data_IF_544048544891
#
_entry.id   IF_544048544891
#
_cell.length_a   1.000
_cell.length_b   1.000
_cell.length_c   1.000
_cell.angle_alpha   90.00
_cell.angle_beta   90.00
_cell.angle_gamma   90.00
#
_symmetry.space_group_name_H-M   'P 1'
#
loop_
_entity.id
_entity.type
_entity.pdbx_description
1 polymer ?
#
# COMPACT_ATOMS: atom_id res chain seq x y z
N UNK A 1 -8.83 -14.36 -13.00
CA UNK A 1 -7.68 -12.73 -12.65
C UNK A 1 -8.44 -12.11 -14.32
N UNK A 2 -9.18 -10.78 -14.66
CA UNK A 2 -8.95 -10.29 -15.63
C UNK A 2 -8.22 -9.32 -15.92
N UNK A 3 -7.96 -8.76 -17.02
CA UNK A 3 -7.00 -7.31 -17.48
C UNK A 3 -7.86 -6.84 -17.25
N UNK A 4 -7.32 -5.56 -17.52
CA UNK A 4 -8.23 -4.16 -18.07
C UNK A 4 -7.14 -3.37 -18.23
N UNK A 5 -7.31 -2.84 -19.71
CA UNK A 5 -6.59 -1.56 -19.79
C UNK A 5 -7.45 -0.33 -20.31
N UNK A 6 -7.00 0.81 -19.02
CA UNK A 6 -7.68 1.79 -19.71
C UNK A 6 -7.67 2.67 -19.97
N UNK A 7 -8.35 3.71 -20.81
CA UNK A 7 -8.07 4.44 -22.21
C UNK A 7 -7.38 5.37 -22.36
N UNK A 8 -7.07 5.56 -20.29
CA UNK A 8 -5.82 6.94 -20.38
C UNK A 8 -4.14 6.34 -20.78
N UNK A 9 -4.34 4.67 -20.47
CA UNK A 9 -2.89 4.00 -20.89
C UNK A 9 -2.64 4.30 -22.76
N UNK A 10 -3.59 4.07 -23.56
CA UNK A 10 -3.61 3.98 -24.42
C UNK A 10 -3.01 5.50 -25.39
N UNK A 11 -3.92 6.47 -24.65
CA UNK A 11 -3.31 7.93 -24.65
C UNK A 11 -1.57 8.38 -24.50
N UNK A 12 -1.26 7.62 -23.31
CA UNK A 12 0.03 7.64 -22.60
C UNK A 12 1.19 7.00 -23.61
N UNK A 13 0.90 5.64 -24.20
CA UNK A 13 1.70 5.21 -24.85
C UNK A 13 1.63 6.03 -26.29
N UNK A 14 0.95 6.78 -26.86
CA UNK A 14 0.87 7.55 -27.89
C UNK A 14 1.76 8.68 -28.06
N UNK A 15 1.34 9.56 -26.96
CA UNK A 15 2.13 10.30 -26.35
C UNK A 15 3.90 9.63 -25.99
N UNK A 16 4.11 8.61 -25.86
CA UNK A 16 5.48 8.09 -25.43
C UNK A 16 5.86 8.22 -26.89
N UNK A 17 5.22 7.31 -27.87
CA UNK A 17 5.31 7.00 -29.29
C UNK A 17 6.09 8.48 -29.96
N UNK A 18 5.31 9.51 -30.22
CA UNK A 18 5.28 10.68 -30.45
C UNK A 18 6.48 11.59 -30.79
N UNK A 19 6.37 11.60 -28.57
CA UNK A 19 7.64 12.31 -28.21
C UNK A 19 9.04 11.81 -28.28
N UNK A 20 9.37 10.47 -27.81
CA UNK A 20 10.46 9.80 -27.75
C UNK A 20 11.14 8.80 -28.56
N UNK A 21 10.10 8.58 -29.91
CA UNK A 21 10.28 7.64 -31.21
C UNK A 21 9.96 6.13 -30.68
N UNK A 22 9.48 5.74 -31.86
CA UNK A 22 9.10 4.57 -32.01
C UNK A 22 10.32 3.14 -30.57
N UNK A 23 11.35 3.14 -30.77
CA UNK A 23 12.32 2.26 -30.02
C UNK A 23 12.50 2.47 -28.51
N UNK A 24 12.33 3.71 -27.96
CA UNK A 24 12.32 3.83 -26.43
C UNK A 24 10.29 4.02 -26.38
N UNK A 25 9.64 3.98 -27.04
CA UNK A 25 7.86 3.72 -26.42
C UNK A 25 8.31 2.23 -26.62
N UNK A 26 8.85 1.37 -28.14
CA UNK A 26 8.77 -0.17 -27.55
C UNK A 26 9.82 -0.85 -26.21
N UNK A 27 10.87 0.23 -25.98
CA UNK A 27 11.48 -0.56 -24.43
C UNK A 27 10.57 0.05 -23.54
N UNK A 28 9.86 1.27 -23.38
CA UNK A 28 9.11 1.15 -21.96
C UNK A 28 7.72 1.04 -21.79
N UNK A 29 7.22 0.09 -23.18
CA UNK A 29 5.60 -0.38 -22.75
C UNK A 29 6.05 -2.35 -22.54
N UNK A 30 7.37 -2.47 -23.25
CA UNK A 30 7.90 -3.90 -22.69
C UNK A 30 8.22 -3.75 -21.61
N UNK A 31 8.88 -2.87 -20.96
CA UNK A 31 9.17 -2.81 -19.14
C UNK A 31 8.05 -3.21 -18.62
N UNK A 32 7.18 -2.07 -18.71
CA UNK A 32 5.63 -1.78 -17.96
C UNK A 32 5.25 -3.53 -18.16
N UNK A 33 4.46 -3.80 -19.46
CA UNK A 33 3.72 -5.38 -19.82
C UNK A 33 4.58 -6.32 -19.39
N UNK A 34 6.22 -6.56 -19.17
CA UNK A 34 7.02 -7.54 -18.38
C UNK A 34 6.74 -7.21 -17.08
N UNK A 35 7.10 -6.57 -16.42
CA UNK A 35 6.96 -5.70 -14.81
C UNK A 35 5.75 -6.11 -14.83
N UNK A 36 4.34 -5.89 -14.97
CA UNK A 36 2.67 -6.82 -14.45
C UNK A 36 2.79 -8.13 -14.76
N UNK A 37 3.43 -8.87 -15.98
CA UNK A 37 2.73 -10.02 -16.35
C UNK A 37 3.58 -10.79 -15.18
N UNK A 38 5.02 -10.37 -14.71
CA UNK A 38 5.69 -11.15 -13.52
C UNK A 38 4.92 -11.29 -12.30
N UNK A 39 4.53 -9.07 -12.27
CA UNK A 39 3.62 -9.54 -10.59
C UNK A 39 2.46 -10.50 -10.71
N UNK A 40 1.77 -10.61 -12.01
CA UNK A 40 0.70 -11.36 -12.35
C UNK A 40 0.59 -12.80 -12.22
N UNK A 41 1.89 -12.73 -12.54
CA UNK A 41 1.95 -14.53 -12.43
C UNK A 41 2.36 -15.42 -10.95
N UNK A 42 3.17 -14.05 -10.32
CA UNK A 42 3.26 -14.58 -9.19
C UNK A 42 2.39 -14.60 -7.89
N UNK A 43 1.37 -13.59 -8.14
CA UNK A 43 0.06 -13.52 -7.79
C UNK A 43 -0.84 -14.98 -8.12
N UNK A 44 -0.59 -15.47 -9.02
CA UNK A 44 -1.15 -16.84 -9.32
C UNK A 44 -0.67 -17.93 -8.56
N UNK A 45 0.57 -17.59 -8.90
CA UNK A 45 1.32 -18.89 -7.91
C UNK A 45 1.64 -18.84 -6.93
N UNK A 46 1.44 -17.91 -6.11
CA UNK A 46 0.84 -17.87 -4.78
C UNK A 46 -0.57 -17.74 -4.17
N UNK A 47 -1.39 -18.02 -5.20
CA UNK A 47 -3.09 -18.04 -4.93
C UNK A 47 -3.43 -16.85 -4.39
N UNK A 48 -2.89 -15.57 -4.80
CA UNK A 48 -3.48 -14.48 -4.35
C UNK A 48 -5.05 -13.69 -5.12
N UNK A 49 -5.96 -13.64 -4.24
CA UNK A 49 -7.12 -13.67 -4.36
C UNK A 49 -7.30 -12.09 -4.89
N UNK A 50 -7.15 -12.02 -6.15
CA UNK A 50 -7.12 -10.67 -7.02
C UNK A 50 -8.07 -10.66 -8.26
N UNK A 51 -9.31 -10.04 -8.35
CA UNK A 51 -9.90 -9.55 -9.14
C UNK A 51 -9.87 -8.96 -10.63
N UNK A 52 -9.14 -8.34 -10.45
CA UNK A 52 -8.58 -7.99 -11.88
C UNK A 52 -7.18 -7.26 -11.48
N UNK A 53 -6.16 -7.35 -13.02
CA UNK A 53 -5.08 -6.17 -13.06
C UNK A 53 -5.66 -5.14 -13.88
N UNK A 54 -5.57 -3.92 -13.80
CA UNK A 54 -5.67 -2.21 -14.45
C UNK A 54 -4.41 -1.87 -15.09
N UNK A 55 -4.19 -1.79 -16.57
CA UNK A 55 -2.47 -1.17 -16.71
C UNK A 55 -3.40 0.27 -16.75
N UNK A 56 -2.64 1.19 -16.51
CA UNK A 56 -2.93 2.77 -15.87
C UNK A 56 -1.21 3.46 -16.79
N UNK A 57 -1.53 4.08 -16.83
CA UNK A 57 0.02 5.14 -17.63
C UNK A 57 1.47 4.84 -16.72
N UNK A 58 1.57 4.82 -15.61
CA UNK A 58 1.88 4.87 -14.86
C UNK A 58 2.27 3.31 -14.28
N UNK A 59 1.76 2.32 -14.21
CA UNK A 59 1.68 1.05 -13.67
C UNK A 59 0.31 0.22 -13.45
N UNK A 60 0.61 -1.14 -13.35
CA UNK A 60 -0.56 -1.83 -12.75
C UNK A 60 -1.01 -2.02 -11.69
N UNK A 61 -2.24 -1.78 -11.20
CA UNK A 61 -3.04 -1.37 -10.10
C UNK A 61 -3.80 -2.95 -9.76
N UNK A 62 -3.31 -4.00 -9.47
CA UNK A 62 -4.24 -5.00 -8.44
C UNK A 62 -4.68 -5.10 -7.74
N UNK A 63 -5.79 -4.76 -7.94
CA UNK A 63 -7.10 -5.10 -7.30
C UNK A 63 -7.93 -6.58 -6.47
N UNK A 64 -7.92 -6.51 -5.52
CA UNK A 64 -8.31 -7.65 -4.68
C UNK A 64 -9.40 -7.95 -4.47
N UNK A 65 -9.70 -9.13 -4.55
CA UNK A 65 -11.23 -9.42 -3.99
C UNK A 65 -11.89 -9.22 -2.99
N UNK A 66 -13.39 -8.51 -2.85
CA UNK A 66 -13.94 -7.94 -1.86
C UNK A 66 -13.82 -9.01 -0.26
N UNK A 67 -13.22 -8.20 0.41
CA UNK A 67 -13.48 -8.95 1.39
C UNK A 67 -11.85 -9.22 1.65
N UNK A 68 -11.00 -9.48 0.85
CA UNK A 68 -9.39 -10.37 0.73
C UNK A 68 -8.79 -8.77 0.48
N UNK A 69 -7.38 -9.15 1.34
CA UNK A 69 -6.17 -7.95 1.57
C UNK A 69 -5.18 -8.89 0.96
N UNK A 70 -4.38 -8.09 0.34
CA UNK A 70 -2.41 -8.74 -0.18
C UNK A 70 -2.12 -8.94 1.35
N UNK A 71 -1.16 -10.37 0.78
CA UNK A 71 -0.49 -11.26 1.75
C UNK A 71 0.56 -10.31 2.62
N UNK A 72 0.79 -10.15 3.77
CA UNK A 72 2.12 -9.72 4.36
C UNK A 72 3.08 -10.64 4.57
N UNK A 73 4.32 -9.86 5.21
CA UNK A 73 5.67 -10.90 5.12
C UNK A 73 6.28 -11.28 4.41
N UNK A 74 6.83 -12.23 4.38
CA UNK A 74 7.73 -12.96 3.07
C UNK A 74 6.84 -13.07 1.32
N UNK A 75 5.72 -13.54 1.90
CA UNK A 75 4.58 -14.12 0.47
C UNK A 75 4.22 -12.64 -0.04
N UNK A 76 3.63 -11.32 0.86
CA UNK A 76 3.54 -10.31 0.05
C UNK A 76 4.91 -9.42 -0.43
N UNK A 77 6.17 -9.47 0.51
CA UNK A 77 7.41 -9.09 -0.19
C UNK A 77 7.94 -9.81 -1.54
N UNK A 78 7.79 -10.98 -1.79
CA UNK A 78 8.32 -12.06 -3.04
C UNK A 78 6.97 -11.72 -4.01
N UNK A 79 5.84 -11.03 -3.65
CA UNK A 79 4.62 -10.86 -4.97
C UNK A 79 5.30 -9.34 -5.12
N UNK A 80 5.73 -9.19 -4.38
CA UNK A 80 6.23 -7.40 -4.84
C UNK A 80 7.64 -7.13 -5.44
N UNK A 81 8.89 -8.26 -5.01
CA UNK A 81 9.78 -8.32 -6.02
C UNK A 81 9.41 -8.97 -7.46
N UNK A 82 8.53 -9.76 -7.69
CA UNK A 82 8.17 -10.52 -8.96
C UNK A 82 8.16 -9.51 -10.17
N UNK A 83 8.10 -8.23 -10.01
CA UNK A 83 8.15 -7.36 -11.37
C UNK A 83 9.18 -6.87 -11.09
N UNK A 84 9.93 -6.63 -10.65
CA UNK A 84 11.48 -6.45 -10.80
C UNK A 84 12.28 -7.07 -10.97
N UNK A 85 11.97 -8.77 -10.72
CA UNK A 85 12.76 -9.53 -11.15
C UNK A 85 12.60 -9.88 -12.88
N UNK A 86 10.94 -9.85 -13.39
CA UNK A 86 10.63 -9.75 -14.75
C UNK A 86 11.40 -9.06 -15.41
N UNK A 87 11.57 -7.88 -15.37
CA UNK A 87 13.01 -6.72 -15.65
C UNK A 87 14.06 -7.22 -15.96
N UNK A 88 14.83 -7.87 -15.03
CA UNK A 88 15.90 -8.07 -14.84
C UNK A 88 16.32 -9.24 -15.69
N UNK A 89 15.15 -10.69 -15.58
CA UNK A 89 15.08 -11.63 -16.40
C UNK A 89 15.10 -11.03 -18.12
N UNK A 90 14.53 -10.31 -18.62
CA UNK A 90 14.80 -9.33 -19.46
C UNK A 90 15.82 -9.15 -20.44
N UNK A 91 16.63 -8.67 -19.21
CA UNK A 91 17.53 -8.19 -19.69
C UNK A 91 19.30 -9.14 -19.39
N UNK A 92 18.87 -10.17 -18.55
CA UNK A 92 19.95 -11.37 -18.78
C UNK A 92 19.10 -12.17 -20.29
N UNK A 93 18.10 -12.19 -20.22
CA UNK A 93 17.49 -12.92 -21.87
C UNK A 93 18.37 -11.89 -22.97
N UNK A 94 18.17 -10.89 -22.94
CA UNK A 94 18.86 -10.15 -24.23
C UNK A 94 20.31 -10.39 -24.50
N UNK A 95 21.02 -10.05 -23.71
CA UNK A 95 22.51 -10.57 -23.23
C UNK A 95 23.02 -11.87 -23.23
N UNK A 96 22.15 -12.79 -22.94
CA UNK A 96 22.33 -14.52 -23.52
C UNK A 96 22.26 -14.55 -25.28
N UNK A 97 21.13 -14.04 -25.65
CA UNK A 97 20.10 -14.84 -26.78
C UNK A 97 20.33 -13.56 -28.37
N UNK A 98 20.91 -12.46 -27.73
CA UNK A 98 20.60 -11.34 -28.96
C UNK A 98 22.07 -11.06 -29.92
N UNK A 99 22.26 -11.69 -30.75
CA UNK A 99 23.26 -11.68 -31.83
C UNK A 99 24.01 -10.01 -32.01
N UNK A 100 23.20 -9.10 -31.82
CA UNK A 100 23.52 -7.64 -32.20
C UNK A 100 22.84 -6.95 -30.74
N UNK A 101 23.24 -7.06 -29.50
CA UNK A 101 22.81 -6.01 -28.13
C UNK A 101 23.29 -4.57 -28.79
N UNK A 102 23.55 -4.50 -29.30
CA UNK A 102 23.93 -2.80 -29.97
C UNK A 102 23.42 -2.35 -30.82
N UNK A 103 21.83 -2.90 -31.46
CA UNK A 103 20.91 -2.14 -31.81
C UNK A 103 20.24 -1.47 -30.96
N UNK A 104 19.60 -0.43 -31.96
CA UNK A 104 18.99 0.97 -30.98
C UNK A 104 18.16 0.45 -30.07
N UNK A 105 17.30 -1.11 -30.64
CA UNK A 105 15.83 -1.61 -30.21
C UNK A 105 16.12 -1.72 -28.97
N UNK A 106 17.33 -3.03 -28.83
CA UNK A 106 17.66 -3.68 -28.48
C UNK A 106 18.27 -2.56 -26.80
N UNK A 107 19.09 -2.17 -27.30
CA UNK A 107 19.63 -0.96 -26.25
C UNK A 107 18.08 0.03 -25.47
N UNK A 108 17.24 0.25 -26.23
CA UNK A 108 16.44 0.64 -25.65
C UNK A 108 15.60 -0.28 -24.51
N UNK A 109 15.00 -1.30 -24.98
CA UNK A 109 14.65 -1.86 -24.03
C UNK A 109 15.45 -2.37 -23.20
N UNK A 110 16.21 -2.48 -23.12
CA UNK A 110 17.69 -3.38 -21.82
C UNK A 110 17.50 -1.85 -20.85
N UNK A 111 17.63 -0.81 -21.24
CA UNK A 111 17.58 0.50 -20.74
C UNK A 111 16.16 1.06 -20.31
N UNK A 112 15.23 0.50 -20.41
CA UNK A 112 13.66 0.61 -19.95
C UNK A 112 13.56 -0.12 -19.36
N UNK A 113 13.88 -1.54 -19.30
CA UNK A 113 13.93 -2.78 -18.06
C UNK A 113 14.67 -2.17 -16.88
N UNK A 114 16.07 -1.80 -17.27
CA UNK A 114 16.65 -1.36 -15.97
C UNK A 114 16.08 0.12 -15.30
N UNK A 115 15.82 0.74 -16.09
CA UNK A 115 15.62 2.00 -15.19
C UNK A 115 14.05 1.73 -14.38
N UNK A 116 12.98 0.48 -15.12
CA UNK A 116 11.99 0.30 -14.38
C UNK A 116 12.10 -0.38 -13.15
N UNK A 117 13.10 -1.61 -13.17
CA UNK A 117 13.68 -2.34 -12.12
C UNK A 117 14.31 -1.30 -10.95
N UNK A 118 15.37 -0.94 -11.49
CA UNK A 118 16.24 0.16 -10.68
C UNK A 118 14.84 0.93 -9.19
N UNK A 119 14.02 2.05 -10.42
CA UNK A 119 13.26 2.83 -9.53
C UNK A 119 12.23 2.21 -8.88
N UNK A 120 11.51 0.78 -9.22
CA UNK A 120 10.74 0.44 -8.40
C UNK A 120 11.40 -0.53 -7.32
N UNK A 121 13.00 -0.58 -7.14
CA UNK A 121 13.42 -1.42 -6.15
C UNK A 121 13.63 0.20 -5.03
N UNK A 122 13.16 1.11 -5.36
CA UNK A 122 13.48 2.21 -4.43
C UNK A 122 12.58 1.82 -2.92
N UNK A 123 13.68 2.01 -1.72
CA UNK A 123 13.01 1.44 -0.44
C UNK A 123 11.32 3.05 -0.22
N UNK A 124 11.00 2.77 -1.00
CA UNK A 124 9.69 4.25 -0.92
C UNK A 124 8.08 3.93 -1.78
N UNK A 125 6.87 4.04 -0.93
CA UNK A 125 5.97 4.30 -1.43
C UNK A 125 5.69 5.00 -2.59
N UNK A 126 5.42 4.60 -3.73
CA UNK A 126 4.61 3.76 -3.96
C UNK A 126 5.73 2.52 -5.11
N UNK A 127 6.37 2.73 -4.52
CA UNK A 127 7.62 1.64 -5.30
C UNK A 127 7.59 0.25 -4.85
N UNK A 128 7.89 -0.61 -5.88
CA UNK A 128 7.87 -1.88 -5.00
C UNK A 128 8.82 -2.51 -3.95
N UNK A 129 9.94 -2.07 -3.47
CA UNK A 129 10.64 -1.84 -2.90
C UNK A 129 10.07 -1.30 -1.58
N UNK A 130 9.10 -0.01 -1.51
CA UNK A 130 8.70 0.39 -0.61
C UNK A 130 7.54 -1.03 0.15
N UNK A 131 6.86 -1.43 -0.95
CA UNK A 131 5.63 -2.82 -1.07
C UNK A 131 6.96 -3.69 -0.17
N UNK A 132 8.01 -4.15 -0.21
CA UNK A 132 8.52 -4.87 -0.03
C UNK A 132 8.61 -4.44 1.69
N UNK A 133 9.16 -3.41 1.96
CA UNK A 133 9.75 -3.28 3.16
C UNK A 133 8.30 -3.31 3.91
N UNK A 134 7.32 -2.79 3.54
CA UNK A 134 5.99 -2.70 4.28
C UNK A 134 5.77 -3.83 4.54
N UNK A 135 5.54 -4.86 3.47
CA UNK A 135 5.15 -6.32 3.97
C UNK A 135 6.16 -6.78 4.96
N UNK A 136 7.61 -6.56 5.04
CA UNK A 136 8.37 -7.39 6.45
C UNK A 136 8.29 -6.81 7.26
N UNK A 137 8.35 -5.42 7.11
CA UNK A 137 8.09 -4.96 8.80
C UNK A 137 6.57 -4.91 9.40
N UNK A 138 5.61 -5.22 8.44
CA UNK A 138 3.97 -4.84 8.81
C UNK A 138 3.98 -5.69 10.61
N UNK A 139 4.70 -7.16 10.55
CA UNK A 139 4.65 -8.04 11.95
C UNK A 139 5.46 -7.28 12.88
N UNK A 140 6.68 -6.19 12.65
CA UNK A 140 7.45 -6.02 13.83
C UNK A 140 6.98 -4.65 13.66
N UNK A 141 6.75 -3.29 13.39
CA UNK A 141 6.55 -1.94 13.56
C UNK A 141 5.03 -1.78 13.43
N UNK A 142 4.93 -0.52 14.24
CA UNK A 142 3.51 0.20 13.87
C UNK A 142 3.31 0.40 12.23
N UNK A 143 2.06 0.20 12.17
CA UNK A 143 1.19 -0.20 10.50
C UNK A 143 1.75 1.23 10.07
N UNK A 144 1.01 2.33 10.94
CA UNK A 144 0.73 3.51 10.73
C UNK A 144 2.15 3.93 10.43
N UNK A 145 2.86 4.58 11.38
CA UNK A 145 4.90 4.77 11.46
C UNK A 145 5.12 4.38 9.59
N UNK A 146 4.69 2.77 9.92
CA UNK A 146 5.55 2.52 8.87
C UNK A 146 5.17 2.98 7.18
N UNK A 147 3.79 3.41 6.99
CA UNK A 147 3.20 3.63 5.89
C UNK A 147 3.72 4.97 6.34
N UNK A 148 4.08 6.11 7.01
CA UNK A 148 4.67 7.27 7.27
C UNK A 148 5.74 7.36 6.90
N UNK A 149 6.61 6.15 7.16
CA UNK A 149 8.30 6.66 6.72
C UNK A 149 8.49 6.32 5.34
N UNK A 150 7.45 5.26 4.59
CA UNK A 150 7.76 4.93 3.39
C UNK A 150 6.80 6.13 2.61
N UNK A 151 5.82 6.35 2.92
CA UNK A 151 5.84 7.70 2.28
C UNK A 151 6.21 9.07 2.43
N UNK A 152 6.78 9.46 2.85
CA UNK A 152 7.62 10.37 3.58
C UNK A 152 9.58 10.09 2.29
N UNK A 153 9.67 8.88 2.41
CA UNK A 153 10.52 8.60 1.82
C UNK A 153 10.64 8.91 0.28
N UNK A 154 9.15 8.35 -0.40
CA UNK A 154 8.59 9.15 -1.92
C UNK A 154 8.27 10.11 -1.52
N UNK A 155 7.68 10.80 -1.01
CA UNK A 155 8.21 12.48 -1.56
C UNK A 155 9.65 12.89 -1.49
N UNK A 156 10.65 12.26 -0.72
CA UNK A 156 11.67 12.98 -0.61
C UNK A 156 12.47 12.12 -1.88
N UNK A 157 12.07 10.74 -2.41
CA UNK A 157 12.70 10.51 -4.06
C UNK A 157 11.97 11.76 -5.33
N UNK A 158 10.84 11.77 -4.95
CA UNK A 158 9.97 12.80 -5.88
C UNK A 158 11.07 14.13 -6.01
N UNK A 159 11.16 14.53 -4.85
CA UNK A 159 11.39 16.01 -4.84
C UNK A 159 13.36 16.07 -5.01
N UNK A 160 13.98 14.65 -5.06
CA UNK A 160 15.10 14.58 -5.48
C UNK A 160 15.58 14.64 -7.02
N UNK A 161 14.17 13.92 -7.59
CA UNK A 161 13.96 14.16 -8.93
C UNK A 161 13.74 15.30 -9.86
N UNK A 162 12.61 15.72 -9.09
CA UNK A 162 12.58 17.47 -9.56
C UNK A 162 14.07 18.29 -9.49
N UNK A 163 14.81 18.29 -8.52
CA UNK A 163 16.10 19.22 -7.79
C UNK A 163 17.25 18.43 -9.01
N UNK A 164 16.91 17.38 -9.19
CA UNK A 164 17.80 16.74 -10.49
C UNK A 164 17.93 17.19 -11.42
N UNK A 165 16.14 17.06 -12.30
CA UNK A 165 16.63 18.01 -13.78
C UNK A 165 16.53 19.44 -13.28
N UNK A 166 16.09 19.85 -12.53
CA UNK A 166 16.37 21.57 -12.56
C UNK A 166 18.15 21.48 -12.22
N UNK A 167 18.90 20.71 -11.40
CA UNK A 167 20.37 20.69 -11.40
C UNK A 167 20.94 20.71 -13.41
N UNK A 168 20.29 19.06 -13.81
CA UNK A 168 20.59 19.38 -14.83
C UNK A 168 20.61 20.36 -16.21
N UNK A 169 19.59 21.30 -15.69
CA UNK A 169 19.32 22.60 -16.60
C UNK A 169 20.52 23.71 -16.47
N UNK A 170 20.75 23.75 -14.85
CA UNK A 170 21.64 24.73 -14.63
C UNK A 170 22.87 24.51 -15.30
N UNK A 171 23.70 22.74 -15.07
CA UNK A 171 24.82 22.70 -15.34
C UNK A 171 24.99 22.00 -16.92
N UNK A 172 24.20 21.93 -17.63
CA UNK A 172 24.57 21.40 -19.27
C UNK A 172 22.84 22.38 -19.78
N UNK A 173 22.74 22.63 -19.33
CA UNK A 173 21.53 23.77 -20.52
C UNK A 173 20.37 22.57 -20.66
N UNK A 174 20.06 21.52 -20.16
CA UNK A 174 18.84 20.69 -20.51
C UNK A 174 18.06 20.17 -19.37
N UNK A 175 17.24 20.84 -19.82
CA UNK A 175 15.70 20.21 -18.57
C UNK A 175 15.50 18.59 -19.24
N UNK A 176 15.57 17.95 -18.17
CA UNK A 176 14.35 16.13 -18.14
C UNK A 176 13.85 16.80 -17.77
N UNK A 177 12.30 16.74 -18.69
CA UNK A 177 11.07 16.99 -18.17
C UNK A 177 10.42 15.76 -17.40
N UNK A 178 10.92 14.53 -18.31
CA UNK A 178 10.60 13.15 -17.64
C UNK A 178 10.95 13.29 -16.08
N UNK A 179 11.88 13.46 -15.40
CA UNK A 179 12.51 13.52 -14.21
C UNK A 179 11.15 14.38 -13.43
N UNK A 180 11.08 15.76 -14.09
CA UNK A 180 9.69 16.37 -13.28
C UNK A 180 8.36 15.45 -13.14
N UNK A 181 8.27 15.18 -14.16
CA UNK A 181 7.03 14.44 -14.11
C UNK A 181 6.72 13.27 -13.64
N UNK A 182 7.81 12.79 -13.66
CA UNK A 182 7.92 11.17 -12.49
C UNK A 182 7.97 11.62 -11.31
N UNK A 183 9.16 13.25 -10.85
CA UNK A 183 9.02 13.26 -9.35
C UNK A 183 7.42 14.09 -8.74
N UNK A 184 7.08 14.82 -9.56
CA UNK A 184 6.12 15.19 -9.40
C UNK A 184 4.38 14.07 -8.48
N UNK A 185 4.43 13.25 -9.68
CA UNK A 185 3.89 12.00 -9.68
C UNK A 185 3.84 11.31 -8.68
N UNK A 186 5.37 10.93 -8.53
CA UNK A 186 5.52 10.38 -6.86
C UNK A 186 5.49 10.98 -5.62
N UNK A 187 5.22 12.07 -5.47
CA UNK A 187 5.46 13.02 -4.61
C UNK A 187 3.37 12.82 -4.17
N UNK A 188 2.95 13.55 -5.56
CA UNK A 188 1.55 13.30 -5.18
C UNK A 188 0.73 11.90 -4.82
N UNK A 189 1.50 10.98 -5.54
CA UNK A 189 0.82 9.38 -5.25
C UNK A 189 1.85 9.26 -3.95
N UNK A 190 2.25 9.40 -3.22
CA UNK A 190 3.17 9.49 -1.89
C UNK A 190 1.98 9.69 -0.92
N UNK A 191 1.76 11.11 -0.83
CA UNK A 191 0.64 11.50 0.03
C UNK A 191 -0.64 11.00 -0.43
N UNK A 192 -0.75 10.75 -1.54
CA UNK A 192 -2.19 9.81 -1.40
C UNK A 192 -2.17 8.40 -1.26
N UNK A 193 -1.19 7.57 -0.85
CA UNK A 193 -1.01 6.23 -0.65
C UNK A 193 -1.07 6.12 0.92
N UNK A 194 -0.56 7.21 1.58
CA UNK A 194 -1.00 6.78 3.06
C UNK A 194 -1.92 6.74 3.44
N UNK A 195 -3.45 7.52 2.93
CA UNK A 195 -4.42 7.43 3.86
C UNK A 195 -5.42 5.68 2.86
N UNK A 196 -5.24 5.91 1.70
CA UNK A 196 -5.83 4.40 1.11
C UNK A 196 -4.59 3.28 1.59
N UNK A 197 -4.22 2.96 2.15
CA UNK A 197 -3.33 1.97 2.66
C UNK A 197 -3.36 1.58 3.72
N UNK A 198 -4.23 2.71 4.57
CA UNK A 198 -4.12 2.75 6.11
C UNK A 198 -6.00 2.70 6.33
N UNK A 199 -6.75 2.68 5.25
CA UNK A 199 -7.90 2.87 4.48
C UNK A 199 -8.07 1.41 4.41
N UNK A 200 -7.30 0.54 3.88
CA UNK A 200 -7.37 -0.83 3.24
C UNK A 200 -7.01 -1.74 3.93
N UNK A 201 -5.65 -1.15 4.65
CA UNK A 201 -5.29 -2.18 6.26
C UNK A 201 -6.29 -2.17 6.95
N UNK A 202 -7.39 -1.31 7.58
CA UNK A 202 -8.47 -1.09 8.48
C UNK A 202 -9.22 -2.16 7.92
N UNK A 203 -10.02 -2.21 6.75
CA UNK A 203 -10.94 -3.06 6.75
C UNK A 203 -10.19 -4.30 6.62
N UNK A 204 -9.24 -4.59 6.20
CA UNK A 204 -8.64 -6.20 6.06
C UNK A 204 -8.76 -6.54 7.51
N UNK A 205 -8.23 -6.01 8.34
CA UNK A 205 -8.39 -6.24 9.95
C UNK A 205 -9.62 -6.43 10.47
N UNK A 206 -10.67 -5.67 9.85
CA UNK A 206 -11.95 -5.28 10.43
C UNK A 206 -12.57 -6.69 9.96
N UNK A 207 -12.52 -7.11 8.48
CA UNK A 207 -13.38 -8.03 8.00
C UNK A 207 -12.59 -8.84 8.77
N UNK A 208 -11.33 -9.14 8.22
CA UNK A 208 -11.09 -10.45 8.90
C UNK A 208 -11.50 -11.10 10.58
N UNK A 209 -11.35 -10.41 11.35
CA UNK A 209 -12.13 -9.89 12.98
C UNK A 209 -13.79 -10.37 12.17
N UNK A 210 -14.32 -9.71 11.78
CA UNK A 210 -15.78 -9.63 12.18
C UNK A 210 -16.29 -11.17 11.30
N UNK A 211 -15.63 -12.02 10.65
CA UNK A 211 -15.37 -13.46 9.62
C UNK A 211 -14.88 -14.16 11.05
N UNK A 212 -14.12 -13.92 11.25
CA UNK A 212 -13.89 -15.24 12.59
C UNK A 212 -14.54 -15.15 13.64
N UNK A 213 -14.90 -16.80 13.44
CA UNK A 213 -16.13 -17.27 14.48
C UNK A 213 -15.47 -17.30 15.76
N UNK A 214 -16.02 -16.60 17.02
CA UNK A 214 -15.48 -16.21 18.35
C UNK A 214 -15.45 -17.84 18.77
N UNK A 215 -14.15 -18.50 19.17
CA UNK A 215 -14.11 -19.70 20.03
C UNK A 215 -13.91 -18.79 21.40
N UNK A 216 -14.42 -18.24 22.10
CA UNK A 216 -13.88 -17.29 23.28
C UNK A 216 -12.74 -18.29 24.53
N UNK A 217 -11.17 -17.91 24.09
CA UNK A 217 -10.50 -18.50 24.79
C UNK A 217 -9.45 -17.75 25.78
N UNK A 218 -9.80 -16.53 25.22
CA UNK A 218 -8.82 -15.35 26.15
C UNK A 218 -10.04 -14.11 25.87
N UNK A 219 -10.41 -13.42 26.83
CA UNK A 219 -10.13 -11.77 26.55
C UNK A 219 -9.31 -10.98 27.11
N UNK A 220 -9.04 -9.92 26.50
CA UNK A 220 -8.12 -9.03 26.82
C UNK A 220 -8.51 -7.52 27.05
N UNK A 221 -8.42 -7.05 28.15
CA UNK A 221 -9.15 -5.75 28.14
C UNK A 221 -7.77 -4.68 27.78
N UNK A 222 -8.59 -3.54 26.91
CA UNK A 222 -7.78 -1.79 27.08
C UNK A 222 -8.33 -1.04 27.41
N UNK A 223 -7.07 -0.61 28.04
CA UNK A 223 -8.26 1.28 28.46
C UNK A 223 -7.29 2.24 27.70
N UNK A 224 -8.18 3.31 27.14
CA UNK A 224 -8.16 4.13 26.10
C UNK A 224 -8.64 5.61 26.62
N UNK A 225 -7.77 6.23 25.99
CA UNK A 225 -8.34 7.85 25.76
C UNK A 225 -9.27 8.04 25.25
N UNK A 226 -10.05 9.04 25.29
CA UNK A 226 -11.32 9.47 24.68
C UNK A 226 -10.92 10.00 23.47
N UNK A 227 -9.18 10.65 23.54
CA UNK A 227 -8.57 11.73 22.33
C UNK A 227 -7.54 10.32 21.11
N UNK A 228 -7.87 9.25 21.81
CA UNK A 228 -7.23 8.07 21.00
C UNK A 228 -7.70 7.92 19.40
N UNK A 229 -7.19 8.05 18.63
CA UNK A 229 -7.22 8.20 17.18
C UNK A 229 -7.83 6.43 16.75
N UNK A 230 -8.95 6.12 16.00
CA UNK A 230 -9.36 4.48 15.75
C UNK A 230 -8.27 3.96 15.54
N UNK A 231 -7.58 4.64 14.03
CA UNK A 231 -6.52 3.60 13.36
C UNK A 231 -5.60 3.18 14.09
N UNK A 232 -5.22 3.65 15.45
CA UNK A 232 -4.21 3.90 16.00
C UNK A 232 -4.09 2.42 16.94
N UNK A 233 -6.07 2.03 17.12
CA UNK A 233 -6.11 0.74 17.91
C UNK A 233 -6.19 -0.55 16.74
N UNK A 234 -5.58 -0.72 15.91
CA UNK A 234 -5.47 -1.89 14.70
C UNK A 234 -4.35 -2.23 14.92
N UNK A 235 -3.14 -1.68 15.18
CA UNK A 235 -1.67 -2.60 16.24
C UNK A 235 -2.31 -3.45 17.23
N UNK A 236 -3.15 -3.21 18.15
CA UNK A 236 -3.44 -4.05 19.44
C UNK A 236 -4.36 -5.34 18.91
N UNK A 237 -5.35 -4.86 17.78
CA UNK A 237 -6.45 -5.66 17.50
C UNK A 237 -5.49 -7.11 16.84
N UNK A 238 -4.33 -5.93 15.40
CA UNK A 238 -3.16 -7.17 14.68
C UNK A 238 -2.62 -8.02 15.88
N UNK A 239 -2.43 -7.97 16.85
CA UNK A 239 -1.25 -8.57 17.91
C UNK A 239 -2.38 -9.28 18.83
N UNK A 240 -3.66 -9.71 18.97
CA UNK A 240 -4.30 -10.49 20.00
C UNK A 240 -4.73 -11.40 19.19
N UNK A 241 -4.55 -12.71 19.92
CA UNK A 241 -5.52 -14.16 20.13
C UNK A 241 -6.49 -13.70 20.65
N UNK A 242 -7.16 -13.79 20.92
CA UNK A 242 -9.02 -13.63 21.54
C UNK A 242 -9.84 -12.48 21.49
N UNK A 243 -10.95 -12.35 21.82
CA UNK A 243 -11.58 -10.86 21.82
C UNK A 243 -11.24 -9.97 22.33
N UNK A 244 -11.16 -9.26 22.05
CA UNK A 244 -10.59 -7.22 22.95
C UNK A 244 -11.73 -6.66 23.43
N UNK A 245 -11.78 -6.31 24.59
CA UNK A 245 -12.68 -5.16 25.43
C UNK A 245 -12.16 -4.08 25.61
N UNK A 246 -12.58 -3.14 25.29
CA UNK A 246 -12.33 -1.47 24.92
C UNK A 246 -12.71 -0.68 26.46
N UNK A 247 -11.99 -0.76 27.86
CA UNK A 247 -12.21 0.39 28.12
C UNK A 247 -11.91 1.79 27.83
N UNK A 248 -12.65 2.76 27.59
CA UNK A 248 -13.16 4.23 26.89
C UNK A 248 -13.45 5.27 28.34
N UNK A 249 -12.08 6.33 28.79
CA UNK A 249 -12.12 7.07 30.42
C UNK A 249 -13.40 7.94 29.66
N UNK A 250 -14.36 8.78 30.26
CA UNK A 250 -15.22 9.26 30.29
C UNK A 250 -14.68 10.61 30.75
N UNK A 251 -15.27 11.89 30.14
CA UNK A 251 -14.63 13.33 30.83
C UNK A 251 -15.30 13.43 32.24
N UNK A 252 -16.57 12.63 32.96
CA UNK A 252 -17.31 12.94 33.58
C UNK A 252 -17.08 11.57 34.88
N UNK A 253 -15.69 10.71 34.70
CA UNK A 253 -15.08 10.08 35.83
C UNK A 253 -15.47 8.75 35.41
N UNK A 254 -16.58 8.24 34.78
CA UNK A 254 -16.83 7.49 34.00
C UNK A 254 -16.14 6.35 33.20
N UNK A 255 -16.10 5.37 33.00
CA UNK A 255 -16.01 4.10 31.39
C UNK A 255 -17.16 3.53 30.70
N UNK A 256 -16.64 3.57 29.58
CA UNK A 256 -17.54 3.19 28.52
C UNK A 256 -17.00 2.24 27.98
N UNK A 257 -17.62 0.74 28.43
CA UNK A 257 -17.57 -0.20 27.32
C UNK A 257 -17.91 -0.18 25.97
N UNK A 258 -16.73 -0.34 25.08
CA UNK A 258 -16.63 -1.02 23.69
C UNK A 258 -16.49 -2.39 23.52
N UNK A 259 -17.27 -3.44 22.65
CA UNK A 259 -16.73 -4.09 22.49
C UNK A 259 -16.25 -4.11 21.15
N UNK A 260 -15.46 -5.69 20.59
CA UNK A 260 -14.71 -5.39 19.28
C UNK A 260 -15.36 -5.27 17.75
N UNK A 261 -16.68 -5.57 18.12
CA UNK A 261 -17.41 -5.84 16.82
C UNK A 261 -17.85 -3.81 16.57
N UNK A 262 -18.48 -3.02 18.02
CA UNK A 262 -18.85 -1.94 17.94
C UNK A 262 -17.12 -0.85 17.80
N UNK A 263 -16.25 -1.28 17.76
CA UNK A 263 -14.76 -0.70 17.70
C UNK A 263 -14.46 -1.10 16.04
N UNK A 264 -14.97 -1.96 15.35
CA UNK A 264 -14.64 -2.93 14.23
C UNK A 264 -15.84 -2.14 13.26
N UNK A 265 -16.77 -1.80 13.85
CA UNK A 265 -18.33 -1.24 12.82
C UNK A 265 -17.66 0.31 12.83
N UNK A 266 -17.38 0.99 13.73
CA UNK A 266 -16.70 2.18 13.90
C UNK A 266 -15.49 2.72 12.73
N UNK A 267 -14.47 1.85 13.30
CA UNK A 267 -13.81 1.61 12.22
C UNK A 267 -13.19 1.65 10.67
N UNK A 268 -14.76 0.76 10.32
CA UNK A 268 -15.42 0.71 8.62
C UNK A 268 -16.15 1.71 8.75
N UNK A 269 -16.85 2.35 9.33
CA UNK A 269 -17.45 4.06 9.01
C UNK A 269 -16.60 5.32 9.00
N UNK A 270 -15.72 5.29 9.76
CA UNK A 270 -14.76 6.56 10.04
C UNK A 270 -13.37 6.43 10.67
N UNK A 271 -12.26 5.35 9.52
CA UNK A 271 -11.40 5.40 10.37
C UNK A 271 -10.66 6.23 11.24
N UNK A 272 -10.22 8.02 10.94
CA UNK A 272 -9.56 8.68 11.16
C UNK A 272 -10.60 9.37 12.17
N UNK A 273 -11.65 8.90 12.79
CA UNK A 273 -12.47 9.24 13.71
C UNK A 273 -11.67 9.07 14.91
N UNK A 274 -11.69 10.15 16.62
CA UNK A 274 -11.47 9.79 17.89
C UNK A 274 -12.41 9.27 18.48
N UNK A 275 -12.07 8.44 18.90
CA UNK A 275 -12.92 7.17 20.32
C UNK A 275 -13.74 8.00 20.78
N UNK A 276 -13.30 9.21 21.42
CA UNK A 276 -14.61 10.02 21.77
C UNK A 276 -16.50 10.11 21.00
N UNK A 277 -15.80 10.52 19.99
CA UNK A 277 -16.60 10.77 18.70
C UNK A 277 -17.83 9.34 18.72
N UNK A 278 -17.16 8.40 18.78
CA UNK A 278 -17.94 7.13 18.94
C UNK A 278 -18.49 6.98 20.26
N UNK A 279 -18.31 7.04 21.10
CA UNK A 279 -19.00 7.04 22.32
C UNK A 279 -20.44 8.28 22.39
N UNK A 280 -19.96 9.44 21.94
CA UNK A 280 -21.00 10.24 21.97
C UNK A 280 -22.41 9.92 20.74
N UNK A 281 -21.38 9.25 20.06
CA UNK A 281 -22.57 9.01 18.23
C UNK A 281 -23.54 7.56 19.45
N UNK A 282 -23.24 7.15 20.13
CA UNK A 282 -24.01 5.64 20.59
C UNK A 282 -24.60 6.03 21.84
N UNK A 283 -24.47 6.82 22.67
CA UNK A 283 -24.76 7.24 24.07
C UNK A 283 -26.61 7.38 23.32
N UNK A 284 -26.82 8.10 22.10
CA UNK A 284 -28.18 8.07 21.49
C UNK A 284 -28.52 6.97 20.63
N UNK A 285 -27.76 5.71 21.31
CA UNK A 285 -28.58 4.34 20.59
C UNK A 285 -28.42 3.29 21.40
N UNK A 286 -28.38 3.56 22.67
CA UNK A 286 -28.97 2.45 23.97
C UNK A 286 -28.04 1.36 24.15
N UNK A 287 -26.45 1.21 23.18
CA UNK A 287 -26.31 0.10 23.04
C UNK A 287 -24.86 -0.01 23.93
N UNK A 288 -24.56 1.45 24.25
CA UNK A 288 -23.34 1.45 25.31
C UNK A 288 -23.93 0.94 26.79
N UNK A 289 -22.96 -0.11 27.91
CA UNK A 289 -23.12 -0.28 28.88
C UNK A 289 -22.68 1.22 29.52
N UNK A 290 -22.53 1.35 30.65
CA UNK A 290 -21.91 2.46 31.98
C UNK A 290 -21.04 1.29 32.71
N UNK A 291 -19.64 1.10 33.10
CA UNK A 291 -19.30 0.52 33.70
C UNK A 291 -18.43 1.24 34.97
N UNK A 292 -18.73 1.04 36.03
CA UNK A 292 -18.22 1.94 37.46
C UNK A 292 -17.25 0.90 37.85
N UNK A 293 -15.80 1.37 38.22
CA UNK A 293 -14.59 -0.02 38.63
C UNK A 293 -15.08 -0.61 40.31
N UNK A 294 -16.40 0.04 40.34
CA UNK A 294 -16.75 -1.00 41.61
C UNK A 294 -16.99 -2.61 40.95
N UNK A 295 -17.62 -2.50 39.75
CA UNK A 295 -18.25 -3.73 39.14
C UNK A 295 -17.26 -4.57 38.87
N UNK A 296 -16.27 -4.12 38.48
CA UNK A 296 -14.66 -4.86 38.13
C UNK A 296 -13.82 -5.79 39.14
N UNK A 297 -14.60 -4.68 40.49
CA UNK A 297 -13.75 -5.33 41.79
C UNK A 297 -14.29 -6.93 42.34
N UNK A 298 -15.81 -6.77 42.01
CA UNK A 298 -16.57 -8.08 41.98
C UNK A 298 -16.61 -9.44 41.42
N UNK A 299 -15.85 -9.02 40.06
CA UNK A 299 -15.47 -10.05 39.12
C UNK A 299 -14.04 -11.23 39.46
N UNK A 300 -13.34 -10.82 41.02
CA UNK A 300 -12.26 -11.86 41.46
C UNK A 300 -12.75 -12.51 42.13
#
# INVERSE_FOLDING_TARGET
MRIRIRPSFAVYVLILFILSGPCACAGLVTALVVHESFHAAAARLLREPIACVELAPFGGVMRYQTGCTPSKGFRGAALALAGPAGNYAVILLIGCVCPNPDAELWRCIVFANLAMMLLNLLPALPFDGGSVLFCLGYYLFDVSRLIGILSLAGVLFGLAFCTLACAGMVLYGTLNLTLIVVGAYVMHYARGCKGELLAQNVYAIVSERLQARHTPSRVAFYLLSGEEQLYSLITCLCRQEGTAVFLVKREDQGYALLDEEQLCRALLAEPCAQVRHIIKKNENSTEIRDFSLETLAGLR
#
